data_IF_545601696721
#
_entry.id   IF_545601696721
#
_cell.length_a   1.000
_cell.length_b   1.000
_cell.length_c   1.000
_cell.angle_alpha   90.00
_cell.angle_beta   90.00
_cell.angle_gamma   90.00
#
_symmetry.space_group_name_H-M   'P 1'
#
loop_
_entity.id
_entity.type
_entity.pdbx_description
1 polymer ?
#
# COMPACT_ATOMS: atom_id res chain seq x y z
N UNK A 1 4.47 9.23 -22.03
CA UNK A 1 5.55 9.51 -21.61
C UNK A 1 6.43 10.64 -22.27
N UNK A 2 7.22 11.33 -21.13
CA UNK A 2 8.23 12.28 -21.47
C UNK A 2 8.95 12.52 -22.84
N UNK A 3 9.23 11.37 -23.30
CA UNK A 3 10.30 11.56 -24.66
C UNK A 3 9.03 11.43 -25.38
N UNK A 4 7.90 10.92 -25.57
CA UNK A 4 6.85 11.14 -26.28
C UNK A 4 6.34 12.69 -26.88
N UNK A 5 6.62 13.40 -25.68
CA UNK A 5 6.16 14.83 -26.02
C UNK A 5 7.41 15.45 -26.54
N UNK A 6 8.37 14.85 -26.92
CA UNK A 6 9.54 15.51 -26.96
C UNK A 6 10.63 16.32 -26.57
N UNK A 7 10.43 15.80 -24.84
CA UNK A 7 11.60 16.40 -23.80
C UNK A 7 12.27 15.37 -23.60
N UNK A 8 13.51 15.77 -23.79
CA UNK A 8 14.77 15.03 -23.92
C UNK A 8 15.37 15.36 -21.78
N UNK A 9 14.77 14.47 -21.11
CA UNK A 9 15.20 14.80 -19.12
C UNK A 9 16.22 13.60 -19.39
N UNK A 10 17.01 13.66 -18.55
CA UNK A 10 17.56 12.36 -17.37
C UNK A 10 16.99 11.81 -17.10
N UNK A 11 17.22 10.31 -17.10
CA UNK A 11 16.82 9.39 -16.22
C UNK A 11 16.47 9.07 -15.05
N UNK A 12 17.21 10.25 -14.29
CA UNK A 12 17.05 10.65 -12.67
C UNK A 12 15.98 11.31 -12.73
N UNK A 13 15.95 12.55 -13.50
CA UNK A 13 14.86 13.83 -13.10
C UNK A 13 13.68 13.11 -12.95
N UNK A 14 12.85 11.90 -13.24
CA UNK A 14 11.65 11.75 -12.69
C UNK A 14 11.41 10.86 -11.12
N UNK A 15 12.62 10.43 -11.01
CA UNK A 15 12.98 10.25 -9.45
C UNK A 15 13.18 11.26 -8.60
N UNK A 16 13.92 12.28 -9.03
CA UNK A 16 14.29 13.23 -8.06
C UNK A 16 12.64 14.40 -8.12
N UNK A 17 11.97 14.12 -8.81
CA UNK A 17 10.48 14.95 -8.84
C UNK A 17 10.25 14.17 -8.40
N UNK A 18 9.79 12.97 -7.82
CA UNK A 18 9.08 12.10 -7.08
C UNK A 18 9.45 11.96 -5.45
N UNK A 19 10.89 12.19 -5.50
CA UNK A 19 11.84 12.31 -3.51
C UNK A 19 10.67 14.14 -3.35
N UNK A 20 10.71 14.58 -4.41
CA UNK A 20 10.87 16.16 -3.82
C UNK A 20 9.01 16.62 -3.88
N UNK A 21 8.22 16.06 -4.79
CA UNK A 21 6.83 16.17 -4.83
C UNK A 21 5.77 15.58 -3.72
N UNK A 22 6.47 14.05 -3.49
CA UNK A 22 5.79 13.40 -3.20
C UNK A 22 5.30 13.63 -1.61
N UNK A 23 5.90 14.49 -0.89
CA UNK A 23 5.47 14.58 0.26
C UNK A 23 4.24 15.67 0.42
N UNK A 24 4.38 16.51 -0.68
CA UNK A 24 3.58 17.63 -1.00
C UNK A 24 2.41 17.14 -1.29
N UNK A 25 2.24 16.15 -2.37
CA UNK A 25 1.24 15.64 -2.65
C UNK A 25 0.50 14.48 -1.61
N UNK A 26 1.21 13.92 -0.44
CA UNK A 26 0.49 13.29 0.37
C UNK A 26 -0.45 14.22 1.11
N UNK A 27 0.30 15.26 1.23
CA UNK A 27 -0.22 16.01 2.50
C UNK A 27 -1.31 16.86 1.75
N UNK A 28 -1.93 16.61 0.32
CA UNK A 28 -2.93 17.27 -0.26
C UNK A 28 -3.89 16.27 -0.62
N UNK A 29 -3.59 14.78 -0.66
CA UNK A 29 -4.52 13.69 -1.20
C UNK A 29 -5.44 13.40 -0.09
N UNK A 30 -5.43 13.69 1.01
CA UNK A 30 -6.34 13.53 1.81
C UNK A 30 -7.88 13.53 1.20
N UNK A 31 -8.36 15.63 0.66
CA UNK A 31 -9.40 15.62 0.09
C UNK A 31 -9.53 15.12 -1.25
N UNK A 32 -8.73 14.21 -1.60
CA UNK A 32 -8.74 13.47 -2.79
C UNK A 32 -9.33 12.09 -2.55
N UNK A 33 -8.78 11.35 -1.47
CA UNK A 33 -8.85 10.18 -0.68
C UNK A 33 -10.33 10.12 -1.02
N UNK A 34 -10.91 8.90 -1.63
CA UNK A 34 -12.32 8.55 -1.88
C UNK A 34 -12.42 7.86 -0.16
N UNK A 35 -13.51 8.18 0.13
CA UNK A 35 -13.73 6.87 1.61
C UNK A 35 -13.73 5.12 1.28
N UNK A 36 -13.02 4.63 1.91
CA UNK A 36 -12.89 3.18 1.58
C UNK A 36 -13.97 2.37 1.98
N UNK A 37 -14.68 1.37 1.21
CA UNK A 37 -15.70 0.38 1.78
C UNK A 37 -15.29 -0.95 2.39
N UNK A 38 -16.52 -1.04 3.88
CA UNK A 38 -15.39 -1.98 4.84
C UNK A 38 -15.52 -3.33 4.52
N UNK A 39 -15.63 -3.51 3.12
CA UNK A 39 -15.16 -5.17 2.43
C UNK A 39 -13.82 -5.11 1.78
N UNK A 40 -12.66 -5.70 2.53
CA UNK A 40 -11.29 -5.59 1.86
C UNK A 40 -10.37 -6.74 1.02
N UNK A 41 -10.02 -6.82 0.07
CA UNK A 41 -9.10 -8.12 -0.17
C UNK A 41 -7.42 -7.02 0.39
N UNK A 42 -6.82 -8.23 0.40
CA UNK A 42 -5.33 -8.39 0.83
C UNK A 42 -4.48 -9.23 0.51
N UNK A 43 -4.04 -8.89 -0.13
CA UNK A 43 -2.26 -9.96 -0.79
C UNK A 43 -0.95 -9.22 0.03
N UNK A 44 -0.54 -10.58 0.07
CA UNK A 44 0.60 -10.26 0.22
C UNK A 44 1.84 -10.84 -1.32
N UNK A 45 2.69 -9.85 -1.37
CA UNK A 45 3.51 -10.35 -2.61
C UNK A 45 4.69 -9.87 -2.34
N UNK A 46 6.14 -11.06 -2.80
CA UNK A 46 7.34 -10.52 -2.47
C UNK A 46 7.78 -9.24 -3.64
N UNK A 47 8.51 -8.78 -3.54
CA UNK A 47 9.15 -7.84 -4.36
C UNK A 47 10.74 -7.37 -3.43
N UNK A 48 11.61 -7.55 -4.67
CA UNK A 48 12.74 -7.45 -4.46
C UNK A 48 13.68 -6.23 -5.12
N UNK A 49 13.77 -5.33 -3.72
CA UNK A 49 14.72 -4.17 -3.84
C UNK A 49 16.00 -4.12 -3.80
N UNK A 50 16.41 -3.47 -5.14
CA UNK A 50 17.82 -3.50 -5.40
C UNK A 50 18.42 -5.09 -5.01
N UNK A 51 19.36 -5.50 -3.80
CA UNK A 51 19.39 -6.83 -3.83
C UNK A 51 18.38 -7.42 -2.43
N UNK A 52 17.82 -6.89 -1.89
CA UNK A 52 17.09 -7.48 -0.80
C UNK A 52 15.76 -7.83 -0.91
N UNK A 53 14.91 -8.97 -0.61
CA UNK A 53 13.58 -9.19 -0.36
C UNK A 53 12.87 -8.56 0.37
N UNK A 54 11.71 -8.26 0.14
CA UNK A 54 10.58 -7.62 0.67
C UNK A 54 9.16 -8.22 0.45
N UNK A 55 8.67 -7.91 1.29
CA UNK A 55 6.98 -8.55 1.55
C UNK A 55 5.90 -6.95 1.29
N UNK A 56 5.47 -6.93 0.14
CA UNK A 56 4.50 -5.99 -0.09
C UNK A 56 3.47 -6.40 0.80
N UNK A 57 2.45 -6.12 1.76
CA UNK A 57 1.31 -6.26 2.11
C UNK A 57 0.80 -5.03 1.56
N UNK A 58 -0.86 -5.33 0.58
CA UNK A 58 -1.70 -4.54 0.19
C UNK A 58 -2.77 -4.34 0.59
N UNK A 59 -3.92 -3.96 0.58
CA UNK A 59 -5.42 -3.72 0.93
C UNK A 59 -6.06 -2.91 0.01
N UNK A 60 -6.86 -3.47 -0.98
CA UNK A 60 -7.80 -2.97 -1.69
C UNK A 60 -9.29 -2.84 -1.15
N UNK A 61 -10.09 -1.93 -1.46
CA UNK A 61 -11.61 -2.24 -0.96
C UNK A 61 -12.18 -2.73 -2.40
N UNK A 62 -13.69 -3.18 -1.95
CA UNK A 62 -14.30 -3.84 -3.29
C UNK A 62 -14.50 -2.68 -4.63
N UNK A 63 -14.25 -1.61 -4.14
CA UNK A 63 -14.25 -0.64 -5.35
C UNK A 63 -13.26 -0.27 -6.21
N UNK A 64 -11.91 -0.54 -5.37
CA UNK A 64 -10.90 -1.12 -6.19
C UNK A 64 -9.90 0.30 -5.41
N UNK A 65 -10.38 0.92 -4.46
CA UNK A 65 -9.57 2.44 -4.08
C UNK A 65 -8.35 1.41 -2.89
N UNK A 66 -7.28 1.65 -3.35
CA UNK A 66 -6.34 1.51 -2.21
C UNK A 66 -6.72 1.74 -0.62
N UNK A 67 -6.55 1.01 0.20
CA UNK A 67 -7.05 0.74 1.88
C UNK A 67 -5.33 1.34 2.29
N UNK A 68 -4.68 0.46 2.38
CA UNK A 68 -2.97 1.03 2.89
C UNK A 68 -2.23 -0.22 1.68
N UNK A 69 -1.13 -0.07 2.22
CA UNK A 69 0.24 -0.44 1.88
C UNK A 69 1.41 -0.72 2.94
N UNK A 70 1.88 -1.74 3.39
CA UNK A 70 2.83 -1.95 3.78
C UNK A 70 4.11 -2.57 3.56
N UNK A 71 5.70 -2.08 3.52
CA UNK A 71 5.95 -2.93 3.15
C UNK A 71 7.32 -3.21 4.05
N UNK A 72 7.35 -4.43 4.09
CA UNK A 72 8.30 -5.38 5.60
C UNK A 72 9.49 -6.22 4.60
N UNK A 73 10.69 -5.79 5.19
CA UNK A 73 11.90 -6.69 4.76
C UNK A 73 11.51 -8.22 5.69
N UNK A 74 10.72 -8.67 6.63
CA UNK A 74 10.64 -9.54 7.17
C UNK A 74 8.77 -10.38 6.50
N UNK A 75 8.96 -11.71 6.22
CA UNK A 75 7.14 -12.47 5.60
C UNK A 75 6.80 -12.69 7.40
N UNK A 76 6.02 -12.12 8.56
CA UNK A 76 6.17 -12.88 9.64
C UNK A 76 4.32 -12.16 10.05
N UNK A 77 4.15 -12.65 11.56
CA UNK A 77 2.79 -12.39 11.59
C UNK A 77 2.70 -10.58 12.18
N UNK A 78 3.77 -10.35 12.84
CA UNK A 78 4.09 -9.56 13.45
C UNK A 78 4.04 -8.02 12.51
N UNK A 79 4.49 -8.34 11.08
CA UNK A 79 4.40 -7.35 10.21
C UNK A 79 2.94 -7.11 9.58
N UNK A 80 2.38 -8.06 9.30
CA UNK A 80 0.68 -8.61 9.27
C UNK A 80 -0.11 -7.54 10.24
N UNK A 81 0.29 -7.96 11.41
CA UNK A 81 -0.66 -7.37 12.64
C UNK A 81 -0.43 -5.77 12.43
N UNK A 82 0.32 -5.60 12.32
CA UNK A 82 1.28 -4.16 12.21
C UNK A 82 0.75 -3.35 10.88
N UNK A 83 0.72 -3.76 10.02
CA UNK A 83 -0.36 -3.82 8.48
C UNK A 83 -1.76 -3.32 8.85
N UNK A 84 -2.59 -4.48 9.55
CA UNK A 84 -3.95 -4.11 10.03
C UNK A 84 -4.17 -3.11 10.81
N UNK A 85 -3.45 -3.17 11.63
CA UNK A 85 -3.82 -2.14 12.87
C UNK A 85 -3.18 -0.71 12.13
N UNK A 86 -2.61 0.14 11.21
CA UNK A 86 -2.42 0.86 10.73
C UNK A 86 -3.27 1.04 9.71
N UNK A 87 -4.14 0.02 9.03
CA UNK A 87 -5.17 0.49 7.65
C UNK A 87 -6.31 0.73 8.67
N UNK A 88 -6.76 -0.48 9.89
CA UNK A 88 -7.86 0.33 10.10
C UNK A 88 -7.95 1.55 10.93
N UNK A 89 -7.07 2.15 11.53
CA UNK A 89 -6.59 3.00 12.77
C UNK A 89 -6.98 4.20 11.45
N UNK A 90 -7.01 4.23 10.06
CA UNK A 90 -6.20 5.25 9.07
C UNK A 90 -7.88 5.27 8.42
N UNK A 91 -8.78 4.01 8.39
CA UNK A 91 -9.99 4.25 7.01
C UNK A 91 -11.50 4.62 8.54
N UNK A 92 -10.94 4.84 9.74
CA UNK A 92 -12.12 5.11 10.64
C UNK A 92 -13.47 4.05 10.33
N UNK A 93 -13.58 3.31 9.72
CA UNK A 93 -14.93 2.79 9.44
C UNK A 93 -14.67 1.07 9.92
N UNK A 94 -15.75 0.62 10.87
CA UNK A 94 -15.73 -1.03 10.66
C UNK A 94 -15.70 -2.03 9.71
N UNK A 95 -14.08 -2.29 10.20
CA UNK A 95 -13.91 -3.54 8.50
C UNK A 95 -15.16 -4.71 8.90
N UNK A 96 -15.87 -4.94 7.95
CA UNK A 96 -16.70 -5.88 8.17
C UNK A 96 -16.29 -7.46 7.57
N UNK A 97 -15.52 -7.30 6.51
CA UNK A 97 -15.03 -8.39 5.98
C UNK A 97 -13.72 -8.36 5.08
N UNK A 98 -12.89 -9.82 5.58
CA UNK A 98 -11.54 -9.53 4.87
C UNK A 98 -11.28 -10.78 4.03
N UNK A 99 -11.17 -10.54 2.37
CA UNK A 99 -10.40 -11.32 1.98
C UNK A 99 -9.18 -11.66 1.93
N UNK A 100 -8.62 -12.38 2.51
CA UNK A 100 -6.99 -13.28 2.28
C UNK A 100 -6.50 -14.06 0.98
N UNK A 101 -5.11 -13.72 0.75
CA UNK A 101 -4.85 -14.53 -0.30
C UNK A 101 -4.77 -16.09 1.00
N UNK A 102 -4.48 -17.51 0.26
CA UNK A 102 -4.39 -18.29 1.72
C UNK A 102 -3.34 -18.44 2.69
N UNK A 103 -2.14 -17.26 2.43
CA UNK A 103 -1.29 -17.42 3.49
C UNK A 103 -1.45 -16.94 5.18
N UNK A 104 -1.05 -18.01 5.89
CA UNK A 104 -1.68 -18.59 7.16
C UNK A 104 -0.99 -17.23 8.44
N UNK A 105 -0.05 -16.50 7.89
CA UNK A 105 0.76 -15.10 8.40
C UNK A 105 -0.77 -14.04 8.81
N UNK A 106 -1.36 -14.33 7.77
CA UNK A 106 -2.46 -13.07 6.86
C UNK A 106 -3.50 -13.11 8.46
N UNK A 107 -3.64 -14.56 8.21
CA UNK A 107 -5.17 -15.24 8.87
C UNK A 107 -5.12 -15.14 10.22
N UNK A 108 -3.48 -15.27 10.68
CA UNK A 108 -3.20 -14.69 12.54
C UNK A 108 -3.43 -13.35 12.68
N UNK A 109 -3.29 -12.54 11.77
CA UNK A 109 -2.96 -11.13 11.74
C UNK A 109 -4.13 -10.02 12.16
N UNK A 110 -5.52 -11.02 11.89
CA UNK A 110 -6.60 -10.01 12.31
C UNK A 110 -6.80 -9.96 12.94
N UNK A 111 -7.26 -8.40 13.88
CA UNK A 111 -8.14 -8.47 15.24
C UNK A 111 -8.90 -9.09 15.27
N UNK A 112 -9.24 -10.24 17.13
CA UNK A 112 -10.42 -10.68 17.14
C UNK A 112 -11.35 -10.21 16.89
#
# INVERSE_FOLDING_TARGET
MMAERGLSIAHTTIMRWVRHYAPELERRWDRFEHPTVASWRVDETYVKIHRDGANLYRAVDRAGNTVDLRLSPRRDVAAAKTFFRKAIKGQGSSLRTVTLDGYAALHQSLPD
#
